data_IF_291621324197
#
_entry.id   IF_291621324197
#
_cell.length_a   1.000
_cell.length_b   1.000
_cell.length_c   1.000
_cell.angle_alpha   90.00
_cell.angle_beta   90.00
_cell.angle_gamma   90.00
#
_symmetry.space_group_name_H-M   'P 1'
#
loop_
_entity.id
_entity.type
_entity.pdbx_description
1 polymer ?
#
# COMPACT_ATOMS: atom_id res chain seq x y z
N UNK A 1 -3.92 6.79 -15.70
CA UNK A 1 -4.07 6.47 -14.53
C UNK A 1 -5.34 7.68 -13.97
N UNK A 2 -5.02 8.86 -14.23
CA UNK A 2 -5.33 9.49 -13.50
C UNK A 2 -6.94 9.63 -13.76
N UNK A 3 -6.83 9.64 -15.29
CA UNK A 3 -8.02 9.50 -16.26
C UNK A 3 -9.35 8.63 -15.33
N UNK A 4 -8.82 6.86 -15.98
CA UNK A 4 -9.28 5.99 -15.55
C UNK A 4 -9.73 6.01 -13.95
N UNK A 5 -8.99 6.70 -12.94
CA UNK A 5 -9.28 6.72 -11.68
C UNK A 5 -10.89 7.72 -11.49
N UNK A 6 -10.59 9.11 -11.93
CA UNK A 6 -11.70 10.10 -12.21
C UNK A 6 -12.92 9.44 -12.81
N UNK A 7 -13.00 8.35 -13.59
CA UNK A 7 -13.73 7.39 -14.34
C UNK A 7 -14.56 6.59 -13.05
N UNK A 8 -13.82 5.87 -13.01
CA UNK A 8 -13.99 4.84 -11.73
C UNK A 8 -14.75 5.76 -10.03
N UNK A 9 -14.28 7.07 -9.60
CA UNK A 9 -14.81 7.81 -8.91
C UNK A 9 -16.17 8.48 -9.38
N UNK A 10 -16.36 8.37 -10.64
CA UNK A 10 -17.59 9.15 -10.98
C UNK A 10 -18.54 7.85 -10.94
N UNK A 11 -18.15 6.86 -12.01
CA UNK A 11 -19.12 5.65 -11.33
C UNK A 11 -19.88 5.39 -10.39
N UNK A 12 -18.62 5.38 -9.41
CA UNK A 12 -19.06 5.28 -8.10
C UNK A 12 -19.88 6.16 -7.35
N UNK A 13 -19.67 7.53 -7.36
CA UNK A 13 -20.83 8.39 -7.26
C UNK A 13 -22.28 7.97 -7.65
N UNK A 14 -22.53 7.54 -8.78
CA UNK A 14 -23.37 7.42 -9.51
C UNK A 14 -23.97 6.06 -9.09
N UNK A 15 -23.37 4.92 -8.39
CA UNK A 15 -23.66 3.88 -8.11
C UNK A 15 -22.72 3.05 -6.90
N UNK A 16 -23.15 4.30 -6.07
CA UNK A 16 -22.07 3.82 -4.96
C UNK A 16 -22.53 2.37 -4.03
N UNK A 17 -23.39 1.97 -4.29
CA UNK A 17 -23.48 0.41 -3.93
C UNK A 17 -22.76 -0.73 -4.28
N UNK A 18 -22.08 -0.13 -5.73
CA UNK A 18 -21.96 -1.46 -6.07
C UNK A 18 -20.36 -1.79 -5.76
N UNK A 19 -20.11 -2.90 -5.08
CA UNK A 19 -18.63 -3.49 -4.61
C UNK A 19 -17.88 -3.86 -5.76
N UNK A 20 -18.35 -3.93 -7.11
CA UNK A 20 -17.10 -4.23 -7.84
C UNK A 20 -16.54 -2.84 -8.69
N UNK A 21 -17.08 -1.79 -8.77
CA UNK A 21 -16.47 -0.69 -8.82
C UNK A 21 -15.47 -0.44 -7.71
N UNK A 22 -15.90 -0.31 -6.40
CA UNK A 22 -14.91 -0.43 -5.55
C UNK A 22 -14.04 -1.14 -5.38
N UNK A 23 -13.81 -2.54 -5.51
CA UNK A 23 -12.75 -2.88 -5.98
C UNK A 23 -12.15 -2.83 -6.86
N UNK A 24 -12.58 -1.91 -8.54
CA UNK A 24 -12.08 -1.96 -9.42
C UNK A 24 -10.64 -0.52 -8.79
N UNK A 25 -11.36 0.50 -8.11
CA UNK A 25 -10.97 1.23 -7.45
C UNK A 25 -9.76 0.88 -6.32
N UNK A 26 -9.77 0.28 -5.90
CA UNK A 26 -8.96 -0.32 -4.82
C UNK A 26 -7.68 -1.00 -5.52
N UNK A 27 -8.08 -2.13 -6.67
CA UNK A 27 -6.83 -2.50 -7.33
C UNK A 27 -6.19 -1.58 -8.05
N UNK A 28 -6.84 -0.64 -9.05
CA UNK A 28 -6.39 1.13 -9.51
C UNK A 28 -5.33 1.41 -8.25
N UNK A 29 -5.40 1.75 -7.44
CA UNK A 29 -4.75 2.36 -6.35
C UNK A 29 -3.42 1.19 -6.00
N UNK A 30 -3.50 -0.06 -5.48
CA UNK A 30 -2.85 -0.70 -5.13
C UNK A 30 -2.03 -1.06 -5.96
N UNK A 31 -2.27 -1.35 -7.60
CA UNK A 31 -1.82 -1.20 -8.78
C UNK A 31 -0.41 -0.54 -8.73
N UNK A 32 -0.82 1.14 -8.52
CA UNK A 32 0.22 2.60 -8.64
C UNK A 32 0.28 2.59 -7.18
N UNK A 33 0.83 1.80 -6.18
CA UNK A 33 1.53 1.56 -5.56
C UNK A 33 0.83 2.68 -4.23
N UNK A 34 -0.39 3.16 -4.16
CA UNK A 34 -1.20 4.14 -3.02
C UNK A 34 -1.40 3.38 -2.37
N UNK A 35 -0.54 2.43 -1.69
CA UNK A 35 -0.62 1.62 -1.04
C UNK A 35 -1.94 2.19 0.43
N UNK A 36 -1.77 3.68 1.11
CA UNK A 36 -2.39 3.76 2.28
C UNK A 36 -4.09 4.09 1.33
N UNK A 37 -3.97 4.83 0.32
CA UNK A 37 -5.49 4.98 -0.38
C UNK A 37 -6.32 3.83 -0.88
N UNK A 38 -5.27 2.36 -1.05
CA UNK A 38 -5.99 1.16 -1.68
C UNK A 38 -6.45 0.78 -0.39
N UNK A 39 -5.85 1.36 1.08
CA UNK A 39 -6.26 0.76 2.46
C UNK A 39 -7.71 1.79 2.92
N UNK A 40 -7.73 2.34 2.54
CA UNK A 40 -8.86 3.27 2.80
C UNK A 40 -10.17 2.68 2.25
N UNK A 41 -9.69 2.13 0.70
CA UNK A 41 -10.71 1.30 -0.07
C UNK A 41 -11.15 0.20 0.78
N UNK A 42 -9.87 -0.29 1.07
CA UNK A 42 -10.74 -1.96 1.67
C UNK A 42 -11.49 -1.65 3.14
N UNK A 43 -11.11 -0.53 3.95
CA UNK A 43 -11.91 -0.26 4.87
C UNK A 43 -13.21 0.66 4.86
N UNK A 44 -13.40 0.79 3.80
CA UNK A 44 -15.30 1.25 3.30
C UNK A 44 -15.92 -0.27 2.99
N UNK A 45 -15.36 -0.82 1.91
CA UNK A 45 -15.84 -1.98 2.11
C UNK A 45 -16.18 -3.33 3.02
N UNK A 46 -14.79 -2.95 4.03
CA UNK A 46 -15.57 -3.92 4.96
C UNK A 46 -16.16 -3.32 6.08
N UNK A 47 -16.51 -2.13 6.22
CA UNK A 47 -17.46 -1.30 6.73
C UNK A 47 -19.04 -1.91 6.48
N UNK A 48 -19.03 -1.82 5.17
CA UNK A 48 -20.65 -2.37 4.52
C UNK A 48 -20.30 -3.53 4.58
N UNK A 49 -19.32 -4.78 4.50
CA UNK A 49 -19.56 -6.22 4.00
C UNK A 49 -18.27 -7.00 4.93
N UNK A 50 -18.47 -6.80 6.43
CA UNK A 50 -17.70 -7.17 7.15
C UNK A 50 -16.75 -8.16 6.74
N UNK A 51 -17.24 -9.45 6.23
CA UNK A 51 -16.79 -10.52 6.27
C UNK A 51 -16.10 -10.76 4.49
N UNK A 52 -16.16 -9.20 3.91
CA UNK A 52 -15.85 -9.42 2.26
C UNK A 52 -14.11 -10.18 2.43
N UNK A 53 -14.33 -11.15 1.77
CA UNK A 53 -12.90 -11.92 1.56
C UNK A 53 -11.98 -11.42 0.70
N UNK A 54 -12.61 -10.58 -0.46
CA UNK A 54 -11.71 -9.84 -1.33
C UNK A 54 -11.13 -8.48 -0.44
N UNK A 55 -11.70 -7.70 0.24
CA UNK A 55 -10.99 -6.40 0.95
C UNK A 55 -10.18 -7.06 1.77
N UNK A 56 -10.95 -7.90 3.01
CA UNK A 56 -9.77 -8.94 3.68
C UNK A 56 -8.35 -9.01 3.16
N UNK A 57 -8.76 -9.83 1.64
CA UNK A 57 -7.22 -10.29 1.54
C UNK A 57 -6.61 -9.03 0.72
N UNK A 58 -6.76 -7.92 0.24
CA UNK A 58 -6.25 -7.34 0.21
C UNK A 58 -5.55 -6.24 1.18
N UNK A 59 -6.53 -6.08 2.41
CA UNK A 59 -6.25 -5.54 3.57
C UNK A 59 -4.85 -6.01 3.96
N UNK A 60 -4.55 -7.27 4.01
CA UNK A 60 -3.68 -8.36 4.58
C UNK A 60 -2.14 -8.06 3.59
N UNK A 61 -2.42 -8.16 2.19
CA UNK A 61 -1.57 -8.28 0.87
C UNK A 61 -0.91 -6.76 0.95
N UNK A 62 -1.70 -5.67 1.31
CA UNK A 62 -1.15 -4.14 1.49
C UNK A 62 -0.29 -4.10 2.60
N UNK A 63 -0.57 -4.34 3.91
CA UNK A 63 0.08 -4.45 5.14
C UNK A 63 1.45 -5.46 4.65
N UNK A 64 1.61 -6.32 3.80
CA UNK A 64 2.79 -7.26 3.49
C UNK A 64 4.37 -6.02 3.11
N UNK A 65 3.30 -5.88 2.25
CA UNK A 65 3.76 -4.74 1.26
C UNK A 65 4.48 -3.50 2.38
N UNK A 66 3.86 -2.81 2.84
CA UNK A 66 4.12 -2.28 4.12
C UNK A 66 5.53 -2.56 5.33
N UNK A 67 5.43 -3.70 5.40
CA UNK A 67 6.47 -4.59 6.12
C UNK A 67 7.20 -4.88 5.55
N UNK A 68 7.29 -5.44 4.49
CA UNK A 68 8.53 -5.48 3.19
C UNK A 68 9.34 -4.22 3.42
N UNK A 69 8.81 -3.07 2.72
CA UNK A 69 9.18 -1.93 2.07
C UNK A 69 9.98 -1.00 4.03
N UNK A 70 9.30 -1.13 5.08
CA UNK A 70 10.02 -0.97 6.25
C UNK A 70 11.14 -1.85 6.73
N UNK A 71 11.19 -2.79 6.95
CA UNK A 71 11.94 -4.03 6.64
C UNK A 71 13.76 -3.40 6.10
N UNK A 72 13.45 -3.68 4.39
CA UNK A 72 14.31 -2.84 3.90
C UNK A 72 14.91 -1.60 4.26
N UNK A 73 13.98 -0.51 4.89
CA UNK A 73 14.75 0.56 5.35
C UNK A 73 15.75 0.64 6.47
N UNK A 74 15.10 -0.29 7.11
CA UNK A 74 15.88 -0.65 8.53
C UNK A 74 17.36 -1.43 8.15
N UNK A 75 17.36 -2.61 6.93
CA UNK A 75 18.65 -2.81 6.72
C UNK A 75 18.86 -2.06 5.97
N UNK A 76 19.20 -1.40 5.05
CA UNK A 76 19.81 0.03 4.68
C UNK A 76 20.87 0.27 5.55
N UNK A 77 19.93 1.25 6.39
CA UNK A 77 20.42 1.93 7.81
C UNK A 77 21.58 0.83 8.33
N UNK A 78 21.28 0.01 8.97
CA UNK A 78 22.78 -0.98 9.44
C UNK A 78 23.58 -1.49 8.62
N UNK A 79 23.58 -1.10 7.62
CA UNK A 79 24.88 -1.30 6.50
C UNK A 79 25.14 -0.32 6.27
N UNK A 80 24.69 1.15 6.30
CA UNK A 80 25.26 2.90 6.19
C UNK A 80 25.81 2.73 7.48
N UNK A 81 25.54 2.17 8.61
CA UNK A 81 25.92 2.37 9.58
C UNK A 81 27.25 1.63 9.94
N UNK A 82 27.73 0.14 9.65
CA UNK A 82 28.68 -0.17 9.87
C UNK A 82 29.85 -0.02 8.34
N UNK A 83 29.38 0.64 7.29
CA UNK A 83 30.70 1.39 6.39
C UNK A 83 30.92 2.59 7.49
N UNK A 84 30.51 3.16 7.73
CA UNK A 84 30.72 4.05 8.68
C UNK A 84 32.04 3.88 9.67
N UNK A 85 31.99 2.61 10.25
CA UNK A 85 32.78 1.99 11.31
C UNK A 85 34.38 1.47 10.89
N UNK A 86 33.92 1.38 9.39
CA UNK A 86 35.00 0.68 8.79
C UNK A 86 36.19 1.48 8.54
N UNK A 87 35.69 2.90 8.03
CA UNK A 87 36.32 4.26 7.68
C UNK A 87 36.92 4.87 8.68
N UNK A 88 36.38 4.75 9.80
CA UNK A 88 37.36 5.71 10.41
C UNK A 88 38.28 4.43 11.36
N UNK A 89 37.92 3.45 11.64
CA UNK A 89 39.38 2.57 11.84
C UNK A 89 40.59 3.03 11.02
N UNK A 90 40.34 3.09 9.64
CA UNK A 90 41.81 2.63 8.84
C UNK A 90 42.61 4.65 8.76
N UNK A 91 41.46 5.06 9.69
CA UNK A 91 42.15 6.62 9.77
C UNK A 91 43.45 6.96 11.15
N UNK A 92 43.36 6.00 11.90
CA UNK A 92 44.06 6.16 13.35
C UNK A 92 45.10 5.03 13.40
N UNK A 93 45.58 4.78 12.37
CA UNK A 93 47.20 3.70 12.20
C UNK A 93 48.10 4.64 11.61
#
# INVERSE_FOLDING_TARGET
IAEEEATLRWLIARQPRSLELSYYLLFLLAANGRDEQAMEECLKILKRCPDDQIACMWREAIRLRWYRSARRRVSTRGVARNRRWHRLSHRTG
#
